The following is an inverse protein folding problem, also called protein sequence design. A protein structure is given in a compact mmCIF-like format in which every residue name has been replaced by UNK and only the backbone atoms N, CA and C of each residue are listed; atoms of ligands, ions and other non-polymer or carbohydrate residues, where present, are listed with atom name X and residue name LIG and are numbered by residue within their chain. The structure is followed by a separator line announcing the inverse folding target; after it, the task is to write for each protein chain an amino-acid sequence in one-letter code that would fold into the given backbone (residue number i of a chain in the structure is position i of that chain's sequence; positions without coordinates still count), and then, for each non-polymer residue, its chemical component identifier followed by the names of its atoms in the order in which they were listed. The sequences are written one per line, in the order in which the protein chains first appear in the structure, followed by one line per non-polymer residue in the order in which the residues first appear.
data_IF_214026144789
#
_entry.id   IF_214026144789
#
_cell.length_a   1.000
_cell.length_b   1.000
_cell.length_c   1.000
_cell.angle_alpha   90.00
_cell.angle_beta   90.00
_cell.angle_gamma   90.00
#
_symmetry.space_group_name_H-M   'P 1'
#
loop_
_entity.id
_entity.type
_entity.pdbx_description
1 polymer ?
#
# COMPACT_ATOMS: atom_id res chain seq x y z
N UNK A 1 16.20 -7.29 -31.08
CA UNK A 1 15.45 -8.29 -30.53
C UNK A 1 16.12 -8.55 -28.93
N UNK A 2 15.06 -8.73 -27.66
CA UNK A 2 15.21 -9.44 -26.85
C UNK A 2 15.88 -8.67 -25.21
N UNK A 3 16.00 -7.73 -25.01
CA UNK A 3 15.57 -8.07 -23.71
C UNK A 3 15.75 -9.07 -22.32
N UNK A 4 16.24 -8.61 -21.54
CA UNK A 4 17.07 -8.98 -20.62
C UNK A 4 16.24 -10.72 -19.87
N UNK A 5 17.55 -11.17 -19.96
CA UNK A 5 17.47 -12.47 -18.85
C UNK A 5 17.61 -12.26 -17.52
N UNK A 6 16.92 -12.42 -16.43
CA UNK A 6 17.13 -12.76 -15.06
C UNK A 6 18.11 -13.52 -15.01
N UNK A 7 18.64 -13.31 -13.87
CA UNK A 7 19.57 -14.38 -12.90
C UNK A 7 19.01 -14.16 -11.54
N UNK A 8 18.68 -14.81 -10.96
CA UNK A 8 18.19 -14.93 -9.54
C UNK A 8 19.89 -15.67 -9.13
N UNK A 9 20.48 -15.29 -8.17
CA UNK A 9 21.21 -16.18 -7.27
C UNK A 9 20.66 -16.56 -6.12
N UNK A 10 20.97 -17.61 -5.82
CA UNK A 10 20.54 -18.57 -4.95
C UNK A 10 21.74 -19.13 -4.14
N UNK A 11 21.51 -19.53 -2.69
CA UNK A 11 22.67 -20.19 -1.59
C UNK A 11 23.40 -19.44 -1.17
N UNK A 12 23.45 -19.21 0.09
CA UNK A 12 24.21 -20.10 1.38
C UNK A 12 23.77 -20.45 2.69
N UNK A 13 23.42 -21.64 3.06
CA UNK A 13 23.01 -22.61 3.91
C UNK A 13 23.75 -22.05 5.02
N UNK A 14 23.23 -22.38 6.21
CA UNK A 14 23.73 -23.03 7.86
C UNK A 14 22.42 -23.53 8.84
N UNK A 15 22.31 -24.53 8.83
CA UNK A 15 21.21 -25.18 9.95
C UNK A 15 21.77 -25.11 10.83
N UNK A 16 21.16 -25.58 12.37
CA UNK A 16 21.15 -26.24 13.70
C UNK A 16 19.53 -26.22 14.15
N UNK A 17 19.21 -27.22 14.72
CA UNK A 17 17.86 -26.67 15.53
C UNK A 17 17.94 -26.65 16.80
N UNK A 18 17.20 -26.36 17.58
CA UNK A 18 16.61 -26.86 19.24
C UNK A 18 15.26 -26.31 19.01
N UNK A 19 14.38 -27.35 19.85
CA UNK A 19 13.88 -27.64 20.85
C UNK A 19 12.33 -26.84 21.17
N UNK A 20 11.21 -27.79 21.18
CA UNK A 20 9.68 -26.67 21.81
C UNK A 20 9.95 -27.40 23.35
N UNK A 21 9.26 -26.44 24.00
CA UNK A 21 8.42 -25.94 25.06
C UNK A 21 8.77 -25.30 26.22
N UNK A 22 7.86 -25.68 27.14
CA UNK A 22 6.26 -24.86 27.05
C UNK A 22 5.84 -23.75 27.75
N UNK A 23 4.67 -23.45 27.44
CA UNK A 23 3.58 -23.14 28.51
C UNK A 23 4.04 -23.27 29.90
N UNK A 24 4.07 -22.07 30.94
CA UNK A 24 2.82 -21.87 32.39
C UNK A 24 2.87 -20.30 32.65
N UNK A 25 2.21 -20.46 32.99
CA UNK A 25 1.09 -18.91 33.95
C UNK A 25 1.68 -19.24 35.37
N UNK A 26 2.27 -17.99 36.08
CA UNK A 26 1.41 -17.64 37.41
C UNK A 26 2.34 -16.30 38.03
N UNK A 27 1.87 -15.14 38.34
CA UNK A 27 1.35 -14.39 39.51
C UNK A 27 3.30 -13.83 40.21
N UNK A 28 2.89 -12.72 40.42
CA UNK A 28 3.51 -12.13 41.59
C UNK A 28 5.44 -11.45 42.20
N UNK A 29 5.59 -10.41 42.68
CA UNK A 29 6.73 -10.29 43.05
C UNK A 29 7.52 -8.88 42.32
N UNK A 30 7.77 -7.70 43.60
CA UNK A 30 8.89 -6.90 43.06
C UNK A 30 10.16 -6.68 42.94
N UNK A 31 10.84 -5.95 42.51
CA UNK A 31 12.15 -5.13 42.81
C UNK A 31 12.58 -4.55 42.13
N UNK A 32 13.66 -3.10 41.80
CA UNK A 32 14.47 -2.25 41.62
C UNK A 32 15.96 -3.39 40.56
N UNK A 33 16.58 -2.16 39.64
CA UNK A 33 17.59 -1.61 39.31
C UNK A 33 18.33 -2.58 39.23
N UNK A 34 19.24 -2.04 37.52
CA UNK A 34 20.49 -1.38 37.21
C UNK A 34 20.80 -1.44 35.87
N UNK A 35 21.43 -0.39 35.57
CA UNK A 35 22.11 -0.42 34.11
C UNK A 35 22.80 -1.25 33.27
N UNK A 36 22.70 -1.36 31.91
CA UNK A 36 23.87 -0.94 30.95
C UNK A 36 23.74 -1.07 29.75
N UNK A 37 24.19 -0.24 28.97
CA UNK A 37 24.16 0.21 27.28
C UNK A 37 24.85 -0.80 26.20
N UNK A 38 24.00 -0.98 25.18
CA UNK A 38 24.98 -1.05 23.91
C UNK A 38 23.88 -1.07 22.79
N UNK A 39 24.02 -0.33 21.82
CA UNK A 39 23.57 -0.33 20.87
C UNK A 39 24.00 -0.43 19.60
N UNK A 40 23.00 -0.41 18.49
CA UNK A 40 23.95 -0.88 16.90
C UNK A 40 23.16 -1.68 16.17
N UNK A 41 22.27 -1.52 15.08
CA UNK A 41 22.05 -0.62 13.89
C UNK A 41 21.42 -1.36 13.04
N UNK A 42 20.01 -0.05 12.57
CA UNK A 42 19.61 -0.01 11.35
C UNK A 42 18.94 -1.33 10.69
N UNK A 43 17.43 -0.98 10.28
CA UNK A 43 16.70 -1.72 9.75
C UNK A 43 16.01 -0.12 9.48
N UNK A 44 15.96 0.44 8.34
CA UNK A 44 15.59 1.57 7.64
C UNK A 44 15.01 2.83 8.44
N UNK A 45 15.86 3.60 8.59
CA UNK A 45 15.23 4.76 8.96
C UNK A 45 13.81 5.58 7.88
N UNK A 46 12.75 5.74 8.92
CA UNK A 46 11.65 6.39 8.41
C UNK A 46 11.97 7.96 9.24
N UNK A 47 12.24 8.70 8.40
CA UNK A 47 12.23 9.82 8.85
C UNK A 47 11.44 10.50 9.68
N UNK A 48 10.82 10.42 10.58
CA UNK A 48 9.61 11.03 11.53
C UNK A 48 9.66 12.37 11.34
N UNK A 49 9.57 13.06 10.07
CA UNK A 49 9.60 14.23 9.54
C UNK A 49 8.58 15.26 9.11
N UNK A 50 7.59 14.49 8.69
CA UNK A 50 6.38 15.28 7.70
C UNK A 50 5.15 14.90 8.36
N UNK A 51 4.91 16.81 9.27
CA UNK A 51 3.74 16.64 10.20
C UNK A 51 2.58 16.20 9.14
N UNK A 52 1.95 14.23 9.60
CA UNK A 52 0.45 14.19 9.24
C UNK A 52 -0.31 14.42 10.11
N UNK A 53 -1.87 14.97 10.06
CA UNK A 53 -2.51 14.81 9.02
C UNK A 53 -2.19 16.20 8.33
N UNK A 54 -1.88 16.47 7.26
CA UNK A 54 -1.97 18.24 6.50
C UNK A 54 -3.50 18.46 6.93
N UNK A 55 -3.36 19.73 7.45
CA UNK A 55 -5.01 20.37 7.21
C UNK A 55 -4.71 21.86 6.38
N UNK A 56 -6.09 22.17 5.88
CA UNK A 56 -6.36 23.18 5.25
C UNK A 56 -5.54 23.18 3.60
N UNK A 57 -5.89 22.28 2.76
CA UNK A 57 -5.22 21.82 1.97
C UNK A 57 -5.87 22.21 0.61
N UNK A 58 -5.36 23.23 -0.71
CA UNK A 58 -5.95 23.26 -1.66
C UNK A 58 -5.38 21.94 -2.51
N UNK A 59 -6.89 21.34 -3.13
CA UNK A 59 -7.09 19.83 -4.18
C UNK A 59 -5.73 20.26 -5.26
N UNK A 60 -4.70 19.15 -5.53
CA UNK A 60 -3.93 19.22 -6.59
C UNK A 60 -4.05 18.07 -7.41
N UNK A 61 -3.55 17.55 -8.63
CA UNK A 61 -3.94 16.81 -9.42
C UNK A 61 -3.47 15.32 -9.04
N UNK A 62 -2.38 14.96 -7.99
CA UNK A 62 -1.86 14.11 -7.13
C UNK A 62 -2.47 13.84 -6.09
N UNK A 63 -3.61 14.40 -5.60
CA UNK A 63 -4.72 14.17 -4.45
C UNK A 63 -5.41 13.33 -4.70
N UNK A 64 -6.30 11.89 -3.99
CA UNK A 64 -6.97 11.21 -3.60
C UNK A 64 -7.83 11.66 -2.64
N UNK A 65 -9.19 12.54 -3.74
CA UNK A 65 -10.35 12.87 -2.78
C UNK A 65 -11.29 11.88 -1.95
N UNK A 66 -11.63 11.62 -0.41
CA UNK A 66 -12.48 10.52 0.02
C UNK A 66 -14.06 11.65 -0.26
N UNK A 67 -14.83 10.77 -0.67
CA UNK A 67 -16.28 10.69 -1.11
C UNK A 67 -16.89 10.44 -2.04
N UNK A 68 -18.43 10.16 -1.72
CA UNK A 68 -19.31 9.82 -3.36
C UNK A 68 -19.64 10.79 -4.30
N UNK A 69 -19.87 10.14 -5.41
CA UNK A 69 -20.18 10.86 -6.59
C UNK A 69 -19.56 11.03 -7.59
N UNK A 70 -20.07 11.94 -8.45
CA UNK A 70 -18.82 11.85 -9.80
C UNK A 70 -17.99 12.82 -10.16
N UNK A 71 -18.02 14.14 -8.92
CA UNK A 71 -16.63 15.02 -8.32
C UNK A 71 -15.22 13.95 -8.40
N UNK A 72 -15.80 13.43 -7.28
CA UNK A 72 -14.60 12.60 -6.27
C UNK A 72 -13.69 11.34 -8.21
N UNK A 73 -15.25 10.77 -8.39
CA UNK A 73 -14.90 9.58 -8.81
C UNK A 73 -13.72 10.01 -10.73
N UNK A 74 -13.75 11.46 -11.13
CA UNK A 74 -13.39 12.21 -11.85
C UNK A 74 -11.80 12.64 -11.94
N UNK A 75 -11.64 12.75 -10.68
CA UNK A 75 -10.57 13.30 -9.98
C UNK A 75 -9.34 12.75 -10.69
N UNK A 76 -8.22 13.74 -11.29
CA UNK A 76 -7.10 12.62 -11.88
C UNK A 76 -6.23 11.92 -10.82
N UNK A 77 -6.04 12.24 -9.64
CA UNK A 77 -5.67 11.76 -8.45
C UNK A 77 -6.28 10.50 -7.95
N UNK A 78 -7.63 10.29 -8.33
CA UNK A 78 -8.37 8.73 -7.59
C UNK A 78 -8.42 8.12 -8.95
N UNK A 79 -8.14 8.66 -10.29
CA UNK A 79 -7.92 8.31 -11.60
C UNK A 79 -6.81 7.21 -11.39
N UNK A 80 -5.36 7.49 -11.06
CA UNK A 80 -4.40 7.25 -10.80
C UNK A 80 -4.15 6.43 -9.89
N UNK A 81 -4.50 6.60 -8.66
CA UNK A 81 -4.71 5.56 -7.67
C UNK A 81 -5.42 4.94 -7.75
N UNK A 82 -6.35 4.72 -8.52
CA UNK A 82 -7.11 3.21 -8.70
C UNK A 82 -6.52 2.52 -9.96
N UNK A 83 -6.02 3.39 -10.70
CA UNK A 83 -4.59 2.22 -10.77
C UNK A 83 -3.37 1.41 -10.48
N UNK A 84 -2.93 2.17 -9.53
CA UNK A 84 -2.13 1.90 -8.62
C UNK A 84 -2.56 0.06 -7.33
N UNK A 85 -4.16 0.73 -7.54
CA UNK A 85 -4.93 -0.21 -6.91
C UNK A 85 -5.13 -1.77 -7.45
N UNK A 86 -5.35 -1.68 -9.15
CA UNK A 86 -5.20 -2.20 -9.75
C UNK A 86 -4.28 -3.16 -9.64
N UNK A 87 -3.15 -2.68 -10.11
CA UNK A 87 -2.17 -3.51 -9.88
C UNK A 87 -1.36 -4.25 -8.59
N UNK A 88 -1.93 -3.20 -8.09
CA UNK A 88 -1.67 -4.86 -6.44
C UNK A 88 -2.75 -5.71 -6.52
N UNK A 89 -3.91 -5.77 -7.00
CA UNK A 89 -5.23 -6.27 -6.64
C UNK A 89 -4.92 -7.80 -6.32
N UNK A 90 -3.89 -8.01 -7.69
CA UNK A 90 -3.37 -9.44 -7.74
C UNK A 90 -2.73 -10.21 -6.74
N UNK A 91 -1.75 -9.37 -5.76
CA UNK A 91 -1.12 -9.58 -4.79
C UNK A 91 -1.25 -9.73 -4.04
N UNK A 92 -2.91 -8.90 -3.25
CA UNK A 92 -3.79 -8.76 -2.62
C UNK A 92 -4.18 -10.23 -2.49
N UNK A 93 -4.96 -10.50 -3.42
CA UNK A 93 -5.70 -11.46 -3.05
C UNK A 93 -5.00 -12.44 -2.98
N UNK A 94 -3.85 -12.76 -3.27
CA UNK A 94 -3.30 -14.22 -3.16
C UNK A 94 -2.65 -14.38 -1.73
N UNK A 95 -2.39 -13.06 -1.31
CA UNK A 95 -1.78 -12.63 0.02
C UNK A 95 -2.54 -13.50 0.81
N UNK A 96 -1.94 -14.10 2.22
CA UNK A 96 -2.44 -14.55 3.55
C UNK A 96 -3.49 -13.84 4.23
N UNK A 97 -4.53 -13.77 5.30
CA UNK A 97 -5.26 -13.06 5.79
C UNK A 97 -4.29 -11.43 6.25
N UNK A 98 -3.56 -12.35 7.19
CA UNK A 98 -2.20 -11.56 7.78
C UNK A 98 -1.10 -10.69 7.39
N UNK A 99 -0.86 -10.77 5.88
CA UNK A 99 -0.27 -9.75 4.98
C UNK A 99 -1.11 -8.80 4.35
N UNK A 100 -2.14 -9.21 4.18
CA UNK A 100 -3.24 -8.06 3.34
C UNK A 100 -2.93 -6.78 4.24
N UNK A 101 -3.05 -6.44 4.97
CA UNK A 101 -2.82 -5.16 6.09
C UNK A 101 -1.47 -4.51 5.33
N UNK A 102 0.00 -5.56 5.46
CA UNK A 102 0.98 -5.01 4.83
C UNK A 102 0.61 -4.55 3.11
N UNK A 103 -0.02 -5.23 2.60
CA UNK A 103 0.29 -4.93 0.96
C UNK A 103 -0.88 -3.82 0.78
N UNK A 104 -2.04 -3.67 1.66
CA UNK A 104 -2.42 -1.78 1.65
C UNK A 104 -1.71 -0.75 2.25
N UNK A 105 -0.92 -1.21 3.16
CA UNK A 105 0.41 0.12 3.99
C UNK A 105 1.12 -0.03 2.68
N UNK A 106 1.25 -0.89 1.99
CA UNK A 106 2.60 -0.59 0.72
C UNK A 106 1.93 0.16 -0.49
N UNK A 107 0.84 -0.36 -0.43
CA UNK A 107 0.16 0.82 -1.32
C UNK A 107 -0.09 2.06 -0.93
N UNK A 108 -0.28 2.37 0.13
CA UNK A 108 -0.53 4.09 0.78
C UNK A 108 1.32 4.42 0.71
N UNK A 109 2.09 3.88 0.84
CA UNK A 109 3.73 4.26 1.06
C UNK A 109 3.91 4.87 -0.79
N UNK A 110 3.67 3.59 -1.73
CA UNK A 110 4.02 4.00 -3.06
C UNK A 110 3.21 5.58 -3.31
N UNK A 111 1.53 5.13 -2.62
CA UNK A 111 1.80 6.75 -3.19
C UNK A 111 2.09 7.97 -2.61
N UNK A 112 2.04 8.00 -1.42
CA UNK A 112 3.04 8.93 -0.72
C UNK A 112 4.37 9.48 -1.40
N UNK A 113 5.03 8.74 -1.45
CA UNK A 113 6.60 8.79 -2.16
C UNK A 113 6.61 8.99 -3.79
N UNK A 114 5.28 9.50 -4.27
CA UNK A 114 5.20 9.82 -5.59
C UNK A 114 5.50 11.39 -5.61
N UNK A 115 6.27 11.50 -6.94
CA UNK A 115 6.53 13.37 -7.05
C UNK A 115 5.50 13.73 -8.10
N UNK A 116 4.65 15.15 -7.46
CA UNK A 116 4.49 15.43 -6.46
C UNK A 116 3.79 14.11 -5.28
N UNK A 117 4.12 14.35 -4.26
CA UNK A 117 3.54 13.32 -2.75
C UNK A 117 1.85 13.45 -3.13
N UNK A 118 1.68 11.63 -3.35
CA UNK A 118 0.56 11.78 -3.36
C UNK A 118 -0.44 11.91 -1.85
N UNK A 119 -1.64 12.76 -2.12
CA UNK A 119 -2.14 12.88 -0.47
C UNK A 119 -3.82 11.97 -0.60
N UNK A 120 -4.18 11.77 0.82
CA UNK A 120 -5.75 11.29 0.67
C UNK A 120 -6.40 12.00 1.38
N UNK A 121 -7.33 13.09 0.83
CA UNK A 121 -7.84 13.99 1.15
C UNK A 121 -9.28 14.02 1.44
N UNK A 122 -9.72 14.35 2.72
CA UNK A 122 -11.17 13.99 3.09
C UNK A 122 -11.33 15.96 3.55
N UNK A 123 -13.05 16.39 2.48
CA UNK A 123 -13.43 17.14 2.88
C UNK A 123 -14.53 17.46 4.44
N UNK A 124 -13.55 18.41 4.98
CA UNK A 124 -14.35 18.43 6.18
C UNK A 124 -16.02 19.21 6.11
N UNK A 125 -16.76 18.84 6.97
CA UNK A 125 -18.59 19.18 6.31
C UNK A 125 -19.11 20.51 6.53
N UNK A 126 -18.38 20.98 7.81
CA UNK A 126 -18.60 22.19 8.28
C UNK A 126 -18.03 23.29 7.63
N UNK A 127 -17.06 22.79 7.64
CA UNK A 127 -15.34 23.94 7.29
C UNK A 127 -14.84 24.49 5.42
N UNK A 128 -15.71 23.23 5.42
CA UNK A 128 -15.29 22.79 3.75
C UNK A 128 -14.06 22.72 3.28
N UNK A 129 -12.90 22.56 4.25
CA UNK A 129 -11.99 22.68 3.92
C UNK A 129 -11.19 20.89 3.53
N UNK A 130 -9.93 20.88 2.68
CA UNK A 130 -10.06 19.46 2.58
C UNK A 130 -8.17 19.35 3.87
N UNK A 131 -9.00 18.06 4.44
CA UNK A 131 -7.41 17.76 5.27
C UNK A 131 -7.54 16.34 4.81
N UNK A 132 -5.96 16.26 5.47
CA UNK A 132 -5.37 14.62 5.11
C UNK A 132 -6.50 13.13 6.04
N UNK A 133 -6.85 12.53 5.97
CA UNK A 133 -7.38 11.24 6.47
C UNK A 133 -5.96 10.65 7.50
N UNK A 134 -4.56 10.70 7.40
CA UNK A 134 -3.78 10.13 8.34
C UNK A 134 -3.40 8.79 7.20
N UNK A 135 -2.84 7.99 7.36
CA UNK A 135 -2.18 6.71 6.82
C UNK A 135 -3.13 5.38 7.53
N UNK A 136 -3.75 5.71 8.73
CA UNK A 136 -4.82 4.04 9.35
C UNK A 136 -5.85 4.71 8.23
N UNK A 137 -6.45 5.49 7.96
CA UNK A 137 -7.73 5.83 7.32
C UNK A 137 -7.17 5.50 5.65
N UNK A 138 -5.99 5.98 5.48
CA UNK A 138 -5.74 5.66 4.20
C UNK A 138 -5.29 3.98 3.45
N UNK A 139 -4.63 3.01 4.72
CA UNK A 139 -4.59 2.01 4.45
C UNK A 139 -6.50 1.24 4.67
N UNK A 140 -6.94 1.81 5.44
CA UNK A 140 -8.99 0.83 5.25
C UNK A 140 -9.34 1.42 3.75
N UNK A 141 -9.09 2.54 3.57
CA UNK A 141 -9.62 2.87 1.91
C UNK A 141 -9.42 2.04 1.16
N UNK A 142 -7.76 1.97 0.61
CA UNK A 142 -6.92 1.00 0.13
C UNK A 142 -7.17 -0.18 0.12
N UNK A 143 -7.63 -1.12 1.50
CA UNK A 143 -8.38 -2.68 1.45
C UNK A 143 -9.24 -2.62 1.19
N UNK A 144 -10.12 -1.68 1.30
CA UNK A 144 -11.48 -1.81 0.46
C UNK A 144 -11.32 -1.90 -1.26
N UNK A 145 -10.51 -0.99 -1.36
CA UNK A 145 -10.27 -0.82 -3.07
C UNK A 145 -9.87 -2.30 -3.78
N UNK A 146 -8.77 -2.39 -2.87
CA UNK A 146 -8.55 -3.69 -3.25
C UNK A 146 -9.28 -5.20 -3.04
N UNK A 147 -10.36 -4.58 -2.11
CA UNK A 147 -11.17 -6.05 -2.27
C UNK A 147 -12.32 -5.59 -3.02
N UNK A 148 -12.71 -4.60 -3.56
CA UNK A 148 -13.53 -4.37 -4.68
C UNK A 148 -13.42 -5.18 -5.82
N UNK A 149 -14.40 -5.58 -6.58
CA UNK A 149 -14.19 -6.07 -8.08
C UNK A 149 -14.39 -4.37 -8.92
N UNK A 150 -13.52 -4.27 -9.91
CA UNK A 150 -13.60 -3.77 -11.01
C UNK A 150 -14.63 -3.07 -11.67
N UNK A 151 -15.01 -2.01 -11.73
CA UNK A 151 -16.36 -2.16 -12.38
C UNK A 151 -17.23 -2.92 -13.64
N UNK A 152 -18.26 -3.10 -14.25
CA UNK A 152 -18.07 -3.99 -14.97
C UNK A 152 -17.76 -3.45 -16.53
N UNK A 153 -17.87 -2.07 -17.00
CA UNK A 153 -17.76 -1.49 -17.90
C UNK A 153 -16.12 -1.71 -18.31
N UNK A 154 -15.14 -1.40 -17.05
CA UNK A 154 -13.99 -1.34 -17.05
C UNK A 154 -13.30 -2.54 -17.66
N UNK A 155 -13.64 -3.29 -16.80
CA UNK A 155 -13.20 -5.38 -16.81
C UNK A 155 -13.81 -5.11 -18.46
N UNK A 156 -14.85 -5.44 -19.54
CA UNK A 156 -14.78 -5.35 -20.96
C UNK A 156 -14.19 -4.71 -21.50
N UNK A 157 -14.40 -3.40 -21.47
CA UNK A 157 -12.97 -2.46 -22.15
C UNK A 157 -12.02 -2.82 -22.23
N UNK A 158 -11.26 -3.22 -20.73
CA UNK A 158 -9.57 -3.62 -20.63
C UNK A 158 -9.93 -5.42 -21.14
N UNK A 159 -10.81 -5.64 -21.16
CA UNK A 159 -10.52 -7.38 -22.43
C UNK A 159 -10.23 -6.82 -23.21
N UNK A 160 -11.74 -6.51 -24.36
CA UNK A 160 -10.98 -5.73 -25.52
C UNK A 160 -10.14 -5.13 -25.48
N UNK A 161 -9.22 -4.52 -25.31
CA UNK A 161 -7.83 -4.08 -25.47
C UNK A 161 -6.72 -4.80 -25.42
N UNK A 162 -7.43 -6.07 -24.16
CA UNK A 162 -6.06 -7.17 -24.32
C UNK A 162 -6.21 -8.24 -25.40
N UNK A 163 -7.61 -8.22 -25.89
CA UNK A 163 -7.77 -9.28 -27.25
C UNK A 163 -6.97 -8.60 -28.52
N UNK A 164 -7.67 -7.24 -28.54
CA UNK A 164 -6.65 -6.94 -29.42
C UNK A 164 -5.32 -6.86 -29.56
N UNK A 165 -4.15 -6.42 -28.35
CA UNK A 165 -2.89 -6.65 -28.54
C UNK A 165 -2.75 -7.57 -28.33
N UNK A 166 -3.26 -8.86 -28.19
CA UNK A 166 -2.66 -9.95 -28.39
C UNK A 166 -3.02 -10.69 -30.08
N UNK A 167 -4.19 -10.13 -30.79
CA UNK A 167 -4.48 -10.63 -32.26
C UNK A 167 -2.97 -10.03 -32.95
N UNK A 168 -2.66 -8.32 -32.56
CA UNK A 168 -1.82 -7.61 -33.02
C UNK A 168 -0.03 -8.61 -32.64
N UNK A 169 0.08 -8.96 -31.47
CA UNK A 169 1.44 -9.50 -31.25
C UNK A 169 1.33 -11.20 -31.73
N UNK A 170 0.27 -11.77 -32.30
CA UNK A 170 0.16 -12.99 -33.43
C UNK A 170 0.43 -12.82 -34.54
N UNK A 171 0.42 -11.29 -35.18
CA UNK A 171 0.64 -11.28 -36.59
C UNK A 171 1.93 -11.24 -37.00
N UNK A 172 3.10 -10.71 -35.49
CA UNK A 172 3.91 -10.24 -36.18
C UNK A 172 5.08 -11.52 -35.87
N UNK A 173 4.65 -12.63 -35.16
CA UNK A 173 5.44 -13.57 -34.81
C UNK A 173 5.12 -15.23 -35.94
#
# INVERSE_FOLDING_TARGET
MSLFKAVIPVLVKNGIGRKISPFNEESRGAASSSDDAASQSSANDYQEGDDWPLTNIETRKNDCLNGRGGGTNHHPGNKKYRKLVDCKKAVYLASARNDKPNVSLGVVHIWRAMNPPGRFLEQDKETKLWNDIGDEKAREKTSQALREKAPAPYVKKKEKMIRAALAIKSQFN
#
